data_IF_964530003081
#
_entry.id   IF_964530003081
#
_cell.length_a   1.000
_cell.length_b   1.000
_cell.length_c   1.000
_cell.angle_alpha   90.00
_cell.angle_beta   90.00
_cell.angle_gamma   90.00
#
_symmetry.space_group_name_H-M   'P 1'
#
loop_
_entity.id
_entity.type
_entity.pdbx_description
1 polymer ?
#
# COMPACT_ATOMS: atom_id res chain seq x y z
N UNK A 1 32.35 4.10 4.55
CA UNK A 1 31.75 5.22 4.85
C UNK A 1 30.74 4.92 5.61
N UNK A 2 30.66 4.99 6.81
CA UNK A 2 29.42 4.57 7.86
C UNK A 2 28.35 5.83 8.03
N UNK A 3 27.63 5.82 7.09
CA UNK A 3 26.63 6.86 7.59
C UNK A 3 25.13 6.24 8.09
N UNK A 4 25.51 5.61 9.07
CA UNK A 4 24.36 5.44 10.56
C UNK A 4 23.72 6.56 11.07
N UNK A 5 22.94 7.30 10.28
CA UNK A 5 22.12 8.57 10.45
C UNK A 5 20.59 8.13 10.53
N UNK A 6 20.05 8.13 12.12
CA UNK A 6 18.97 8.65 12.49
C UNK A 6 17.97 7.86 12.44
N UNK A 7 17.49 6.52 12.21
CA UNK A 7 15.76 6.40 12.03
C UNK A 7 15.55 7.05 13.30
N UNK A 8 14.40 8.43 13.00
CA UNK A 8 13.42 8.88 14.07
C UNK A 8 12.88 7.48 14.75
N UNK A 9 13.11 7.70 16.49
CA UNK A 9 12.23 6.82 17.18
C UNK A 9 10.73 6.04 16.94
N UNK A 10 10.58 4.90 16.64
CA UNK A 10 9.38 4.58 15.76
C UNK A 10 8.55 5.06 16.57
N UNK A 11 7.84 6.17 15.98
CA UNK A 11 6.34 6.40 16.62
C UNK A 11 4.82 5.57 16.71
N UNK A 12 4.68 5.15 18.16
CA UNK A 12 4.01 3.63 18.11
C UNK A 12 2.61 4.17 17.80
N UNK A 13 2.32 2.91 16.91
CA UNK A 13 0.66 2.34 16.73
C UNK A 13 -0.17 2.78 17.43
N UNK A 14 0.02 3.16 18.56
CA UNK A 14 -0.62 3.41 20.21
C UNK A 14 -0.25 4.16 20.52
N UNK A 15 0.56 5.61 20.16
CA UNK A 15 0.22 7.09 20.05
C UNK A 15 -0.03 7.49 18.41
N UNK A 16 -0.34 6.88 17.95
CA UNK A 16 -0.83 7.58 16.85
C UNK A 16 -2.87 7.42 17.03
N UNK A 17 -2.91 6.05 17.59
CA UNK A 17 -4.46 5.73 17.91
C UNK A 17 -4.97 7.01 18.85
N UNK A 18 -4.23 6.79 20.19
CA UNK A 18 -4.57 7.63 20.89
C UNK A 18 -5.04 9.37 20.61
N UNK A 19 -3.82 9.84 19.70
CA UNK A 19 -4.00 11.05 18.33
C UNK A 19 -5.16 10.95 17.67
N UNK A 20 -5.31 9.83 17.26
CA UNK A 20 -6.81 9.93 16.47
C UNK A 20 -7.85 9.82 17.16
N UNK A 21 -7.99 9.34 18.49
CA UNK A 21 -8.76 9.76 18.86
C UNK A 21 -9.22 10.94 19.95
N UNK A 22 -8.53 11.81 20.12
CA UNK A 22 -8.11 13.28 20.28
C UNK A 22 -9.00 13.94 19.66
N UNK A 23 -8.27 13.66 18.27
CA UNK A 23 -9.04 14.79 16.84
C UNK A 23 -10.14 14.38 16.42
N UNK A 24 -10.74 12.66 17.24
CA UNK A 24 -12.50 12.33 16.60
C UNK A 24 -13.02 12.80 17.20
N UNK A 25 -12.50 13.48 19.00
CA UNK A 25 -13.63 13.80 20.26
C UNK A 25 -13.98 12.54 20.86
N UNK A 26 -13.31 11.24 21.24
CA UNK A 26 -13.58 10.19 21.49
C UNK A 26 -13.80 9.53 20.98
N UNK A 27 -14.33 9.17 19.48
CA UNK A 27 -14.67 8.17 18.93
C UNK A 27 -13.34 7.21 18.13
N UNK A 28 -13.52 5.88 18.14
CA UNK A 28 -12.39 5.51 17.61
C UNK A 28 -12.31 5.27 16.56
N UNK A 29 -10.44 5.57 16.65
CA UNK A 29 -10.02 5.10 14.83
C UNK A 29 -10.76 4.37 14.05
N UNK A 30 -11.12 2.85 14.29
CA UNK A 30 -11.71 2.08 13.66
C UNK A 30 -13.02 2.23 12.76
N UNK A 31 -13.49 3.26 13.27
CA UNK A 31 -14.95 3.90 12.73
C UNK A 31 -14.65 4.43 11.36
N UNK A 32 -13.49 4.76 11.19
CA UNK A 32 -12.86 5.36 9.54
C UNK A 32 -12.74 4.23 9.11
N UNK A 33 -12.74 3.18 9.13
CA UNK A 33 -12.81 1.94 8.49
C UNK A 33 -13.56 1.79 7.41
N UNK A 34 -13.17 1.61 5.94
CA UNK A 34 -14.34 1.40 5.17
C UNK A 34 -14.02 0.39 4.25
N UNK A 35 -15.51 -0.27 4.75
CA UNK A 35 -15.70 -1.30 3.71
C UNK A 35 -16.23 -0.84 2.44
N UNK A 36 -15.35 -1.80 1.52
CA UNK A 36 -15.81 -1.87 0.14
C UNK A 36 -16.75 -2.91 -0.52
N UNK A 37 -17.31 -2.41 -1.15
CA UNK A 37 -18.24 -3.57 -2.10
C UNK A 37 -17.78 -4.76 -2.35
N UNK A 38 -16.27 -4.85 -2.64
CA UNK A 38 -15.83 -6.15 -2.58
C UNK A 38 -15.36 -7.04 -1.42
N UNK A 39 -15.87 -6.47 -0.36
CA UNK A 39 -15.97 -7.37 1.01
C UNK A 39 -14.93 -6.88 1.73
N UNK A 40 -13.99 -6.10 1.69
CA UNK A 40 -12.65 -5.23 1.55
C UNK A 40 -12.85 -4.47 3.10
N UNK A 41 -12.19 -4.45 4.08
CA UNK A 41 -12.04 -3.21 5.43
C UNK A 41 -11.03 -3.02 4.61
N UNK A 42 -10.76 -1.66 4.68
CA UNK A 42 -9.98 -0.52 4.42
C UNK A 42 -9.66 0.24 5.42
N UNK A 43 -8.14 -0.18 6.32
CA UNK A 43 -8.20 0.46 7.44
C UNK A 43 -7.84 2.18 7.24
N UNK A 44 -7.36 2.68 8.37
CA UNK A 44 -7.70 4.10 7.88
C UNK A 44 -5.87 4.82 7.87
N UNK A 45 -4.93 3.44 8.40
CA UNK A 45 -3.82 3.84 8.59
C UNK A 45 -2.96 2.51 8.55
N UNK A 46 -2.23 2.36 7.29
CA UNK A 46 -1.11 1.41 7.35
C UNK A 46 0.06 1.51 7.25
N UNK A 47 0.84 0.36 8.21
CA UNK A 47 2.27 0.69 8.47
C UNK A 47 3.46 -0.13 7.92
N UNK A 48 4.63 0.12 8.42
CA UNK A 48 6.11 -1.61 7.65
C UNK A 48 4.89 -1.90 8.12
N UNK A 49 4.92 -2.91 9.81
CA UNK A 49 4.27 -3.54 10.18
C UNK A 49 2.85 -4.54 9.15
N UNK A 50 2.30 -4.19 9.04
CA UNK A 50 1.06 -4.28 7.76
C UNK A 50 1.96 -4.88 6.61
N UNK A 51 3.15 -4.69 6.13
CA UNK A 51 4.46 -5.51 5.16
C UNK A 51 4.83 -6.39 5.39
N UNK A 52 5.27 -6.45 6.64
CA UNK A 52 6.35 -7.05 7.17
C UNK A 52 6.37 -9.02 6.92
N UNK A 53 4.93 -9.15 6.98
CA UNK A 53 4.57 -10.86 6.57
C UNK A 53 4.25 -11.06 4.96
N UNK A 54 4.59 -9.58 4.49
CA UNK A 54 4.37 -9.80 2.71
C UNK A 54 5.50 -10.63 2.25
N UNK A 55 5.39 -11.46 1.28
CA UNK A 55 6.32 -11.90 0.20
C UNK A 55 6.36 -10.66 -1.21
N UNK A 56 6.89 -9.31 -0.61
CA UNK A 56 7.38 -7.99 -1.06
C UNK A 56 8.34 -8.75 -2.69
N UNK A 57 9.75 -9.33 -1.73
CA UNK A 57 10.59 -8.96 -2.76
C UNK A 57 10.46 -10.09 -4.17
N UNK A 58 9.21 -10.08 -4.55
CA UNK A 58 9.22 -10.73 -5.91
C UNK A 58 10.03 -9.76 -6.87
N UNK A 59 10.27 -10.54 -7.79
CA UNK A 59 11.14 -9.57 -9.25
C UNK A 59 9.90 -9.74 -10.49
N UNK A 60 9.84 -8.29 -11.07
CA UNK A 60 9.23 -8.35 -12.38
C UNK A 60 9.42 -9.44 -13.59
N UNK A 61 8.54 -10.21 -14.32
CA UNK A 61 9.28 -11.11 -14.54
C UNK A 61 9.05 -12.47 -14.16
N UNK A 62 9.09 -12.66 -12.95
CA UNK A 62 9.40 -13.96 -12.53
C UNK A 62 8.30 -14.47 -11.46
N UNK A 63 7.80 -15.53 -11.69
CA UNK A 63 6.97 -15.88 -10.89
C UNK A 63 7.15 -16.13 -9.33
N UNK A 64 5.70 -15.26 -8.64
CA UNK A 64 4.62 -15.18 -9.06
C UNK A 64 3.92 -14.28 -9.97
N UNK A 65 5.43 -13.67 -10.88
CA UNK A 65 4.44 -12.64 -11.29
C UNK A 65 3.55 -11.63 -10.59
N UNK A 66 3.68 -10.99 -9.32
CA UNK A 66 2.80 -10.12 -8.77
C UNK A 66 3.61 -9.08 -8.72
N UNK A 67 5.00 -8.49 -9.31
CA UNK A 67 5.16 -7.05 -9.99
C UNK A 67 5.43 -6.91 -11.27
N UNK A 68 4.40 -8.06 -12.06
CA UNK A 68 4.01 -7.85 -13.32
C UNK A 68 5.08 -9.13 -13.92
N UNK A 69 4.68 -9.60 -15.33
CA UNK A 69 5.26 -10.60 -16.15
C UNK A 69 6.47 -10.19 -17.22
N UNK A 70 6.55 -9.08 -17.73
CA UNK A 70 7.84 -8.48 -18.29
C UNK A 70 8.87 -8.04 -17.21
N UNK A 71 10.12 -8.33 -17.35
CA UNK A 71 11.41 -8.08 -16.07
C UNK A 71 11.36 -6.25 -16.04
N UNK A 72 11.11 -5.80 -18.15
CA UNK A 72 11.35 -4.38 -17.65
C UNK A 72 9.89 -3.61 -17.73
N UNK A 73 8.73 -4.40 -17.83
CA UNK A 73 7.67 -3.66 -17.90
C UNK A 73 7.18 -2.80 -18.62
N UNK A 74 6.81 -1.26 -18.54
CA UNK A 74 6.63 -0.65 -19.01
C UNK A 74 7.90 0.69 -19.32
N UNK A 75 8.93 0.03 -19.09
CA UNK A 75 10.36 0.79 -18.60
C UNK A 75 11.06 1.62 -20.26
N UNK A 76 10.33 0.44 -21.15
CA UNK A 76 10.60 0.75 -22.51
C UNK A 76 9.73 0.54 -23.49
N UNK A 77 8.46 0.04 -23.32
CA UNK A 77 7.17 0.05 -23.92
C UNK A 77 6.18 0.20 -23.26
N UNK A 78 5.48 1.55 -23.29
CA UNK A 78 4.23 1.37 -22.35
C UNK A 78 3.02 1.13 -22.42
N UNK A 79 1.87 1.10 -22.30
CA UNK A 79 0.87 -0.38 -22.11
C UNK A 79 0.19 0.30 -23.40
N UNK A 80 -0.39 -0.74 -24.02
CA UNK A 80 -0.89 -0.34 -25.42
C UNK A 80 -2.49 0.04 -25.30
N UNK A 81 -2.27 1.40 -25.88
CA UNK A 81 -4.05 2.33 -26.00
C UNK A 81 -4.62 1.18 -26.80
N UNK A 82 -5.75 0.80 -26.25
CA UNK A 82 -7.14 0.00 -27.51
C UNK A 82 -8.45 0.77 -27.11
N UNK A 83 -8.44 1.60 -28.61
CA UNK A 83 -9.27 2.23 -28.15
C UNK A 83 -10.43 1.28 -29.37
N UNK A 84 -11.35 0.87 -28.62
CA UNK A 84 -12.29 -0.16 -29.35
C UNK A 84 -13.55 0.92 -30.13
N UNK A 85 -12.55 1.37 -31.24
CA UNK A 85 -13.78 2.11 -32.46
C UNK A 85 -14.24 1.44 -33.39
N UNK A 86 -15.73 1.24 -32.99
CA UNK A 86 -16.36 0.81 -34.07
C UNK A 86 -17.71 1.69 -34.53
N UNK A 87 -18.17 2.25 -35.51
CA UNK A 87 -19.09 2.32 -36.36
C UNK A 87 -20.57 1.60 -35.72
N UNK A 88 -21.84 1.98 -35.92
CA UNK A 88 -23.04 1.22 -35.57
C UNK A 88 -23.13 1.00 -37.59
#
# INVERSE_FOLDING_TARGET
MPDDANAPDAASLDDWKALASKDLKGRSPDELTRTRPEGIDVKPLYTAADTADLETDTLPGLAPYTRGVRATMYANRPWTIRQYAGFS
#
